data_IF_311397787917
#
_entry.id   IF_311397787917
#
_cell.length_a   1.000
_cell.length_b   1.000
_cell.length_c   1.000
_cell.angle_alpha   90.00
_cell.angle_beta   90.00
_cell.angle_gamma   90.00
#
_symmetry.space_group_name_H-M   'P 1'
#
loop_
_entity.id
_entity.type
_entity.pdbx_description
1 polymer ?
#
# COMPACT_ATOMS: atom_id res chain seq x y z
N UNK A 1 1.98 -17.68 -14.58
CA UNK A 1 1.46 -16.07 -14.44
C UNK A 1 2.95 -15.49 -13.85
N UNK A 2 3.76 -14.84 -13.79
CA UNK A 2 4.54 -13.83 -13.69
C UNK A 2 4.41 -12.69 -12.98
N UNK A 3 4.36 -13.10 -12.03
CA UNK A 3 3.77 -11.40 -10.91
C UNK A 3 5.07 -10.74 -10.50
N UNK A 4 5.18 -9.19 -11.52
CA UNK A 4 6.93 -8.58 -10.71
C UNK A 4 6.17 -7.31 -10.01
N UNK A 5 6.03 -6.75 -8.81
CA UNK A 5 5.25 -5.65 -8.28
C UNK A 5 6.51 -5.38 -7.35
N UNK A 6 6.56 -3.93 -7.78
CA UNK A 6 7.91 -3.38 -7.18
C UNK A 6 7.13 -2.13 -6.27
N UNK A 7 7.40 -2.76 -4.60
CA UNK A 7 6.96 -1.87 -3.79
C UNK A 7 8.05 -0.94 -3.36
N UNK A 8 7.95 0.48 -3.31
CA UNK A 8 9.14 1.63 -2.93
C UNK A 8 10.37 0.87 -3.76
N UNK A 9 11.21 1.23 -3.31
CA UNK A 9 12.44 0.80 -3.41
C UNK A 9 13.39 0.01 -3.22
N UNK A 10 12.86 -0.31 -1.96
CA UNK A 10 12.99 -1.54 -0.96
C UNK A 10 12.73 -3.63 -1.46
N UNK A 11 11.45 -3.72 -2.28
CA UNK A 11 11.20 -4.84 -2.18
C UNK A 11 10.42 -5.01 -3.36
N UNK A 12 10.33 -6.12 -4.15
CA UNK A 12 9.78 -6.68 -5.34
C UNK A 12 9.00 -8.01 -4.87
N UNK A 13 7.48 -7.98 -5.20
CA UNK A 13 6.92 -9.21 -4.83
C UNK A 13 6.85 -9.88 -6.36
N UNK A 14 7.12 -10.95 -6.32
CA UNK A 14 7.32 -12.19 -7.77
C UNK A 14 6.25 -13.47 -7.39
N UNK A 15 5.76 -13.94 -8.24
CA UNK A 15 5.17 -15.07 -7.94
C UNK A 15 5.50 -15.85 -9.25
N UNK A 16 5.48 -17.21 -8.32
CA UNK A 16 5.48 -19.02 -9.32
C UNK A 16 4.57 -19.74 -9.26
N UNK A 17 4.37 -20.57 -9.59
CA UNK A 17 2.97 -21.58 -10.30
C UNK A 17 2.41 -21.55 -8.37
N UNK A 18 2.88 -21.65 -7.22
CA UNK A 18 2.13 -22.02 -6.02
C UNK A 18 2.13 -20.91 -5.21
N UNK A 19 2.82 -19.72 -5.41
CA UNK A 19 3.44 -18.76 -3.88
C UNK A 19 3.81 -17.35 -3.99
N UNK A 20 3.26 -16.43 -3.76
CA UNK A 20 3.94 -15.25 -3.68
C UNK A 20 5.42 -14.98 -3.41
N UNK A 21 6.45 -14.53 -3.46
CA UNK A 21 7.39 -14.48 -3.12
C UNK A 21 7.85 -12.96 -2.80
N UNK A 22 8.07 -12.67 -1.00
CA UNK A 22 8.46 -11.07 -1.15
C UNK A 22 10.34 -10.70 -1.23
N UNK A 23 10.41 -9.87 -2.05
CA UNK A 23 11.84 -9.80 -2.34
C UNK A 23 12.63 -8.78 -1.95
N UNK A 24 14.02 -8.65 -1.21
CA UNK A 24 14.12 -7.55 -0.78
C UNK A 24 15.50 -6.87 -2.15
N UNK A 25 15.41 -5.94 -2.45
CA UNK A 25 16.30 -5.53 -3.74
C UNK A 25 17.71 -5.07 -2.96
N UNK A 26 18.86 -5.84 -2.91
CA UNK A 26 20.34 -5.89 -2.32
C UNK A 26 21.01 -5.33 -3.20
N UNK A 27 21.83 -4.94 -3.18
CA UNK A 27 23.17 -4.54 -3.88
C UNK A 27 24.36 -5.30 -3.16
N UNK A 28 24.88 -5.84 -4.28
CA UNK A 28 26.35 -7.16 -4.06
C UNK A 28 27.32 -5.14 -3.41
N UNK A 29 27.91 -5.97 -2.52
CA UNK A 29 28.69 -5.08 -1.94
C UNK A 29 30.20 -5.03 -3.03
N UNK A 30 30.77 -4.56 -2.59
CA UNK A 30 32.38 -4.03 -3.33
C UNK A 30 33.46 -4.97 -3.53
N UNK A 31 33.43 -5.93 -2.63
CA UNK A 31 34.47 -6.90 -2.34
C UNK A 31 33.93 -8.18 -3.16
N UNK A 32 32.63 -7.79 -4.29
CA UNK A 32 32.27 -9.12 -5.20
C UNK A 32 33.15 -9.06 -6.40
N UNK A 33 32.79 -9.91 -7.93
CA UNK A 33 32.85 -9.45 -8.98
C UNK A 33 32.11 -8.52 -9.96
N UNK A 34 31.15 -8.23 -9.38
CA UNK A 34 30.15 -7.61 -9.49
C UNK A 34 29.59 -6.26 -8.95
N UNK A 35 30.36 -5.91 -7.92
CA UNK A 35 29.91 -4.61 -7.36
C UNK A 35 28.96 -3.97 -8.18
N UNK A 36 28.51 -3.21 -6.66
CA UNK A 36 27.08 -2.63 -7.81
C UNK A 36 26.25 -2.85 -8.48
N UNK A 37 25.57 -4.40 -8.65
CA UNK A 37 24.89 -5.19 -9.30
C UNK A 37 23.66 -5.42 -8.14
N UNK A 38 22.49 -4.83 -8.45
CA UNK A 38 20.97 -5.07 -7.59
C UNK A 38 20.56 -6.85 -7.80
N UNK A 39 20.90 -7.67 -6.67
CA UNK A 39 19.92 -8.89 -6.46
C UNK A 39 18.78 -8.93 -5.89
N UNK A 40 17.88 -9.58 -6.25
CA UNK A 40 17.15 -9.84 -5.35
C UNK A 40 17.25 -11.10 -4.46
N UNK A 41 17.00 -10.82 -3.47
CA UNK A 41 16.51 -11.55 -2.08
C UNK A 41 15.70 -12.35 -1.87
N UNK A 42 15.25 -13.25 -1.38
CA UNK A 42 13.67 -13.58 -0.95
C UNK A 42 14.09 -13.53 0.45
N UNK A 43 13.12 -12.83 0.90
CA UNK A 43 12.54 -12.67 2.41
C UNK A 43 11.76 -13.54 3.02
N UNK A 44 10.73 -13.62 2.23
CA UNK A 44 9.73 -14.88 2.93
C UNK A 44 9.06 -15.25 1.55
N UNK A 45 7.89 -16.74 1.38
CA UNK A 45 7.12 -17.08 0.45
C UNK A 45 5.41 -16.79 1.19
N UNK A 46 4.51 -17.04 0.96
CA UNK A 46 3.02 -16.79 0.88
C UNK A 46 2.21 -17.19 0.26
N UNK A 47 1.68 -18.24 0.55
CA UNK A 47 -0.10 -18.79 -0.06
C UNK A 47 -0.66 -17.88 -0.74
N UNK A 48 -0.37 -16.45 -0.28
CA UNK A 48 -2.06 -15.27 -0.40
C UNK A 48 -1.28 -13.67 -0.78
N UNK A 49 -1.58 -12.89 -1.32
CA UNK A 49 -1.25 -11.70 -1.26
C UNK A 49 -1.46 -11.22 0.23
N UNK A 50 -3.23 -11.16 0.62
CA UNK A 50 -2.98 -10.61 2.29
C UNK A 50 -2.08 -11.12 3.17
N UNK A 51 -1.75 -12.47 3.27
CA UNK A 51 -0.57 -12.88 4.02
C UNK A 51 0.87 -12.34 3.72
N UNK A 52 0.86 -11.63 2.47
CA UNK A 52 2.90 -11.15 2.53
C UNK A 52 2.24 -10.24 2.58
N UNK A 53 1.46 -9.50 2.42
CA UNK A 53 1.01 -7.40 3.14
C UNK A 53 1.18 -7.92 4.20
N UNK A 54 0.33 -8.41 5.24
CA UNK A 54 0.80 -8.61 6.69
C UNK A 54 1.84 -8.58 6.97
N UNK A 55 2.58 -9.57 6.32
CA UNK A 55 3.45 -9.63 6.96
C UNK A 55 5.25 -8.92 6.76
N UNK A 56 4.58 -7.71 5.61
CA UNK A 56 5.04 -7.42 5.41
C UNK A 56 5.30 -5.56 5.99
N UNK A 57 4.01 -5.32 6.55
CA UNK A 57 3.77 -4.14 7.79
C UNK A 57 4.36 -4.73 8.56
N UNK A 58 3.95 -6.11 9.54
CA UNK A 58 4.67 -6.08 10.13
C UNK A 58 6.46 -6.41 10.44
N UNK A 59 7.44 -6.21 9.51
CA UNK A 59 8.13 -6.75 9.48
C UNK A 59 8.91 -4.89 9.31
N UNK A 60 8.12 -4.06 8.26
CA UNK A 60 8.63 -2.55 8.40
C UNK A 60 8.57 -1.78 10.16
N UNK A 61 7.51 -2.35 10.80
CA UNK A 61 7.07 -1.78 12.32
C UNK A 61 8.48 -2.24 12.86
N UNK A 62 8.75 -3.68 12.66
CA UNK A 62 10.31 -4.26 13.50
C UNK A 62 11.51 -4.31 13.10
N UNK A 63 11.64 -3.44 11.78
CA UNK A 63 12.38 -2.58 11.51
C UNK A 63 12.83 -1.26 11.70
N UNK A 64 11.56 -0.87 12.18
CA UNK A 64 11.61 0.76 12.86
C UNK A 64 11.54 0.94 14.29
N UNK A 65 12.54 1.97 13.86
CA UNK A 65 12.50 2.69 15.23
C UNK A 65 11.30 3.14 15.87
N UNK A 66 10.25 2.86 15.84
CA UNK A 66 8.84 3.43 16.49
C UNK A 66 9.23 3.24 18.04
N UNK A 67 8.85 4.25 18.28
CA UNK A 67 8.82 4.03 20.14
C UNK A 67 7.43 4.40 20.51
N UNK A 68 6.35 4.90 19.89
CA UNK A 68 4.96 5.19 20.29
C UNK A 68 4.08 4.74 18.91
N UNK A 69 2.73 4.36 19.55
CA UNK A 69 1.61 3.85 18.50
C UNK A 69 1.56 4.80 17.12
N UNK A 70 1.65 6.48 17.53
CA UNK A 70 1.01 6.76 16.47
C UNK A 70 2.58 6.91 15.44
N UNK A 71 3.65 6.67 15.64
CA UNK A 71 4.65 6.46 14.84
C UNK A 71 4.38 4.51 13.92
N UNK A 72 3.50 4.16 14.98
CA UNK A 72 3.77 2.83 14.58
C UNK A 72 2.55 2.71 13.20
N UNK A 73 1.23 3.50 13.60
CA UNK A 73 0.30 3.63 12.81
C UNK A 73 1.08 4.42 11.32
N UNK A 74 1.27 5.44 11.26
CA UNK A 74 1.96 5.91 10.26
C UNK A 74 3.05 5.12 9.35
N UNK A 75 3.83 4.09 9.91
CA UNK A 75 4.13 3.37 9.31
C UNK A 75 3.76 2.24 8.56
N UNK A 76 2.59 2.19 9.29
CA UNK A 76 1.54 1.09 8.64
C UNK A 76 0.94 1.60 7.38
N UNK A 77 0.15 2.83 7.70
CA UNK A 77 -0.41 3.40 6.61
C UNK A 77 0.25 3.69 5.35
N UNK A 78 1.80 4.33 5.81
CA UNK A 78 2.56 4.73 4.17
C UNK A 78 3.28 3.36 3.84
N UNK A 79 2.94 2.03 4.36
CA UNK A 79 3.24 0.76 4.20
C UNK A 79 2.55 0.03 3.04
N UNK A 80 0.96 0.70 3.37
CA UNK A 80 -0.28 0.38 2.78
C UNK A 80 -0.61 1.72 1.48
N UNK A 81 -0.25 2.56 1.65
CA UNK A 81 -0.31 3.54 0.68
C UNK A 81 0.39 2.50 -0.78
N UNK A 82 1.90 2.63 -0.38
CA UNK A 82 3.27 1.88 -0.88
C UNK A 82 2.48 0.66 -1.96
N UNK A 83 1.82 -0.25 -1.03
CA UNK A 83 1.52 -1.31 -1.49
C UNK A 83 0.18 -0.99 -2.42
N UNK A 84 -0.56 -0.17 -2.71
CA UNK A 84 -1.93 0.31 -2.75
C UNK A 84 -0.91 0.79 -4.61
N UNK A 85 -0.01 1.44 -4.42
CA UNK A 85 0.33 2.13 -5.77
C UNK A 85 1.31 1.18 -6.47
N UNK A 86 1.81 0.44 -5.78
CA UNK A 86 2.52 -1.03 -6.55
C UNK A 86 1.61 -1.43 -6.94
N UNK A 87 0.48 -2.37 -6.59
CA UNK A 87 -0.56 -2.56 -7.39
C UNK A 87 -1.18 -1.93 -8.27
N UNK A 88 -1.69 -1.24 -8.39
CA UNK A 88 -2.22 -0.14 -9.57
C UNK A 88 -0.95 0.08 -10.62
N UNK A 89 0.09 0.09 -10.03
CA UNK A 89 1.48 0.59 -12.06
C UNK A 89 1.57 -0.71 -12.06
N UNK A 90 2.08 -2.39 -11.47
CA UNK A 90 2.30 -3.45 -11.88
C UNK A 90 0.69 -4.50 -12.17
N UNK A 91 -0.20 -4.08 -11.41
CA UNK A 91 -1.46 -4.73 -12.35
C UNK A 91 -2.08 -3.39 -13.39
N UNK A 92 -0.93 -3.86 -14.17
CA UNK A 92 -1.30 -3.00 -16.10
C UNK A 92 -2.60 -3.65 -16.16
N UNK A 93 -4.25 -3.38 -15.86
CA UNK A 93 -5.22 -3.80 -15.66
C UNK A 93 -4.73 -4.84 -17.05
N UNK A 94 -5.62 -5.83 -16.80
CA UNK A 94 -5.95 -7.08 -17.74
C UNK A 94 -6.99 -6.48 -18.58
N UNK A 95 -7.34 -5.47 -18.95
CA UNK A 95 -8.23 -4.76 -20.12
C UNK A 95 -9.43 -4.82 -19.33
N UNK A 96 -9.22 -3.23 -18.18
CA UNK A 96 -10.51 -2.83 -18.45
C UNK A 96 -10.68 -1.85 -20.15
N UNK A 97 -11.52 -2.44 -20.91
CA UNK A 97 -11.61 -1.43 -21.66
C UNK A 97 -12.04 0.03 -21.23
N UNK A 98 -10.83 0.69 -21.75
CA UNK A 98 -10.82 2.18 -22.29
C UNK A 98 -12.06 3.09 -20.47
N UNK A 99 -11.50 2.85 -19.60
CA UNK A 99 -12.11 4.17 -18.65
C UNK A 99 -10.67 4.00 -18.28
N UNK A 100 -9.99 5.54 -18.12
CA UNK A 100 -9.63 6.02 -17.82
C UNK A 100 -10.07 6.92 -16.74
N UNK A 101 -10.31 7.38 -15.43
CA UNK A 101 -10.82 8.33 -14.26
C UNK A 101 -10.67 9.56 -14.64
N UNK A 102 -9.65 10.15 -15.14
CA UNK A 102 -8.89 10.99 -15.41
C UNK A 102 -9.12 11.84 -16.64
N UNK A 103 -9.42 11.11 -17.70
CA UNK A 103 -9.80 11.43 -19.21
C UNK A 103 -11.14 10.84 -19.84
N UNK A 104 -11.73 9.76 -19.45
CA UNK A 104 -13.19 9.76 -19.66
C UNK A 104 -14.29 10.19 -19.18
N UNK A 105 -14.01 10.61 -17.66
CA UNK A 105 -14.81 10.70 -17.06
C UNK A 105 -15.86 12.39 -16.95
N UNK A 106 -17.10 12.47 -17.61
CA UNK A 106 -17.99 14.04 -17.47
C UNK A 106 -17.36 14.45 -16.51
N UNK A 107 -17.78 16.28 -16.55
CA UNK A 107 -17.70 16.94 -15.22
C UNK A 107 -18.58 16.73 -14.42
N UNK A 108 -20.01 15.99 -14.73
CA UNK A 108 -20.95 15.91 -13.79
C UNK A 108 -21.02 14.33 -13.04
N UNK A 109 -19.94 13.44 -13.31
CA UNK A 109 -19.70 12.12 -13.10
C UNK A 109 -18.54 12.58 -11.35
N UNK A 110 -17.45 13.42 -12.24
CA UNK A 110 -16.55 13.99 -10.93
C UNK A 110 -17.09 14.80 -10.05
N UNK A 111 -18.17 15.78 -10.51
CA UNK A 111 -19.02 16.79 -9.50
C UNK A 111 -19.75 15.63 -8.53
N UNK A 112 -20.55 14.80 -9.05
CA UNK A 112 -21.35 13.78 -8.07
C UNK A 112 -20.64 12.98 -7.04
N UNK A 113 -19.34 12.67 -7.40
CA UNK A 113 -18.42 11.94 -6.86
C UNK A 113 -17.96 12.67 -5.48
N UNK A 114 -17.38 14.08 -5.89
CA UNK A 114 -16.86 14.88 -5.05
C UNK A 114 -17.73 15.58 -3.71
N UNK A 115 -18.87 15.76 -4.64
CA UNK A 115 -19.99 15.98 -3.79
C UNK A 115 -20.29 14.85 -2.53
N UNK A 116 -19.96 13.72 -3.37
CA UNK A 116 -20.71 12.16 -2.52
C UNK A 116 -19.18 12.31 -1.39
N UNK A 117 -18.55 12.73 -1.53
CA UNK A 117 -17.34 12.71 -0.81
C UNK A 117 -17.54 13.95 0.51
N UNK A 118 -17.58 15.20 0.11
CA UNK A 118 -17.73 16.53 0.60
C UNK A 118 -19.33 15.80 1.79
N UNK A 119 -20.09 15.54 1.39
CA UNK A 119 -21.36 14.92 2.56
C UNK A 119 -20.89 13.88 3.17
N UNK A 120 -20.44 12.61 2.66
CA UNK A 120 -19.60 11.88 3.80
C UNK A 120 -18.69 12.60 4.55
N UNK A 121 -17.92 13.25 4.27
CA UNK A 121 -16.91 14.21 5.33
C UNK A 121 -17.95 14.95 6.51
N UNK A 122 -18.98 15.73 5.78
CA UNK A 122 -20.16 16.28 6.14
C UNK A 122 -20.95 15.89 7.48
N UNK A 123 -21.15 14.33 6.99
CA UNK A 123 -21.83 13.60 8.10
C UNK A 123 -20.97 13.20 9.22
N UNK A 124 -19.49 12.56 8.85
CA UNK A 124 -18.68 12.57 9.86
C UNK A 124 -18.79 13.86 11.16
N UNK A 125 -18.48 14.73 10.06
CA UNK A 125 -18.35 15.75 11.10
C UNK A 125 -19.17 16.15 11.89
N UNK A 126 -20.68 15.82 11.84
CA UNK A 126 -22.33 16.24 11.95
C UNK A 126 -22.31 15.09 13.26
N UNK A 127 -21.68 13.84 13.33
CA UNK A 127 -21.24 12.74 13.67
C UNK A 127 -20.92 12.86 15.23
N UNK A 128 -19.26 13.07 14.63
CA UNK A 128 -18.43 14.03 15.68
C UNK A 128 -19.09 15.09 16.59
N UNK A 129 -19.53 16.08 15.84
CA UNK A 129 -20.27 17.02 16.89
C UNK A 129 -21.52 16.55 17.71
N UNK A 130 -22.09 15.57 17.34
CA UNK A 130 -23.42 14.89 18.71
C UNK A 130 -22.45 14.15 19.32
N UNK A 131 -22.15 13.69 19.25
CA UNK A 131 -20.78 12.97 20.70
C UNK A 131 -20.02 13.82 21.45
N UNK A 132 -19.72 14.97 20.83
CA UNK A 132 -19.45 16.10 22.17
C UNK A 132 -20.60 16.27 22.72
N UNK A 133 -22.11 17.28 22.10
CA UNK A 133 -22.83 17.39 22.57
C UNK A 133 -23.22 16.78 23.55
N UNK A 134 -22.99 15.02 23.51
CA UNK A 134 -23.73 13.82 23.93
C UNK A 134 -22.89 13.67 25.44
N UNK A 135 -22.14 14.29 25.54
CA UNK A 135 -20.86 14.54 26.81
C UNK A 135 -20.08 13.08 26.96
N UNK A 136 -20.15 12.61 25.77
CA UNK A 136 -19.20 11.04 26.17
C UNK A 136 -18.10 11.35 25.88
N UNK A 137 -17.22 12.67 25.76
CA UNK A 137 -15.79 13.10 25.75
C UNK A 137 -15.71 13.54 26.92
N UNK A 138 -15.00 12.86 28.37
CA UNK A 138 -14.66 12.35 29.92
C UNK A 138 -14.12 10.73 30.00
N UNK A 139 -13.08 10.95 29.54
CA UNK A 139 -12.34 8.98 29.61
C UNK A 139 -11.12 9.51 28.74
#
# INVERSE_FOLDING_TARGET
MSINIQINEKYIITSDNLQFILNQVAVKGDNSNQAGETYLKAVGYYHSIDLLVKALMQRELRQSDATTLQQCQQIIADTAAACLQAFKVGMKPLAFVGFDPGEDMSEEERHRIEKALEESQRHLFTAESHLVRMGVAKG
#
